data_IF_292438788719
#
_entry.id   IF_292438788719
#
_cell.length_a   1.000
_cell.length_b   1.000
_cell.length_c   1.000
_cell.angle_alpha   90.00
_cell.angle_beta   90.00
_cell.angle_gamma   90.00
#
_symmetry.space_group_name_H-M   'P 1'
#
loop_
_entity.id
_entity.type
_entity.pdbx_description
1 polymer ?
#
# COMPACT_ATOMS: atom_id res chain seq x y z
N UNK A 1 -96.84 27.61 -4.60
CA UNK A 1 -96.15 26.24 -4.67
C UNK A 1 -94.81 26.67 -5.17
N UNK A 2 -93.61 26.14 -3.88
CA UNK A 2 -92.20 25.94 -4.07
C UNK A 2 -91.84 24.92 -4.49
N UNK A 3 -91.44 25.30 -5.66
CA UNK A 3 -90.29 23.87 -6.30
C UNK A 3 -88.60 24.03 -6.26
N UNK A 4 -88.44 23.23 -5.04
CA UNK A 4 -87.09 22.67 -5.10
C UNK A 4 -86.37 22.29 -5.50
N UNK A 5 -85.50 22.89 -6.45
CA UNK A 5 -84.46 22.07 -7.09
C UNK A 5 -83.29 21.40 -6.07
N UNK A 6 -82.92 20.42 -6.29
CA UNK A 6 -81.92 19.52 -5.31
C UNK A 6 -80.49 19.85 -6.57
N UNK A 7 -79.22 20.33 -6.25
CA UNK A 7 -78.68 20.33 -6.95
C UNK A 7 -77.43 19.08 -6.20
N UNK A 8 -77.66 17.83 -7.00
CA UNK A 8 -76.65 17.27 -6.46
C UNK A 8 -74.99 17.12 -7.49
N UNK A 9 -74.21 17.33 -6.18
CA UNK A 9 -72.86 18.14 -6.65
C UNK A 9 -71.62 16.39 -6.49
N UNK A 10 -71.38 15.94 -7.73
CA UNK A 10 -70.86 14.19 -7.79
C UNK A 10 -69.45 15.05 -7.55
N UNK A 11 -68.79 14.64 -6.27
CA UNK A 11 -67.61 14.45 -6.03
C UNK A 11 -66.82 13.73 -6.53
N UNK A 12 -65.92 13.56 -7.83
CA UNK A 12 -64.93 13.56 -8.51
C UNK A 12 -63.94 13.21 -7.77
N UNK A 13 -63.62 11.94 -7.02
CA UNK A 13 -62.15 11.42 -6.48
C UNK A 13 -61.19 11.31 -7.24
N UNK A 14 -60.20 11.90 -7.45
CA UNK A 14 -58.97 11.73 -8.41
C UNK A 14 -58.16 11.05 -7.53
N UNK A 15 -57.96 9.60 -7.43
CA UNK A 15 -56.74 8.82 -7.28
C UNK A 15 -55.57 8.93 -8.05
N UNK A 16 -54.70 9.75 -6.86
CA UNK A 16 -53.52 9.69 -7.98
C UNK A 16 -53.02 8.62 -7.11
N UNK A 17 -52.71 7.78 -8.17
CA UNK A 17 -52.00 6.44 -7.83
C UNK A 17 -50.63 6.48 -8.06
N UNK A 18 -49.43 7.52 -6.91
CA UNK A 18 -48.13 7.56 -6.52
C UNK A 18 -47.27 6.32 -6.65
N UNK A 19 -46.92 6.30 -8.18
CA UNK A 19 -46.31 4.96 -8.16
C UNK A 19 -45.11 5.19 -7.29
N UNK A 20 -44.81 4.51 -5.91
CA UNK A 20 -43.52 4.57 -5.42
C UNK A 20 -42.41 3.81 -6.13
N UNK A 21 -42.14 4.26 -7.02
CA UNK A 21 -40.85 3.44 -7.70
C UNK A 21 -40.22 3.76 -6.52
N UNK A 22 -39.49 2.89 -5.49
CA UNK A 22 -38.46 2.87 -5.03
C UNK A 22 -37.42 2.87 -5.33
N UNK A 23 -36.53 3.61 -5.60
CA UNK A 23 -35.21 3.58 -6.18
C UNK A 23 -34.48 2.70 -5.60
N UNK A 24 -34.64 1.47 -5.84
CA UNK A 24 -33.56 0.20 -5.34
C UNK A 24 -32.22 1.18 -5.44
N UNK A 25 -31.76 1.14 -4.53
CA UNK A 25 -30.31 1.73 -4.24
C UNK A 25 -29.23 0.58 -4.83
N UNK A 26 -29.40 1.20 -6.22
CA UNK A 26 -28.09 0.09 -7.24
C UNK A 26 -26.76 -0.58 -6.38
N UNK A 27 -27.20 -1.36 -5.56
CA UNK A 27 -25.99 -2.31 -4.96
C UNK A 27 -24.18 -1.74 -5.49
N UNK A 28 -23.81 -0.84 -4.30
CA UNK A 28 -22.44 -0.41 -5.02
C UNK A 28 -21.50 -1.27 -5.22
N UNK A 29 -20.85 -1.49 -6.94
CA UNK A 29 -20.00 -2.44 -6.32
C UNK A 29 -18.60 -1.75 -6.75
N UNK A 30 -17.51 -1.79 -6.13
CA UNK A 30 -16.04 -1.72 -5.62
C UNK A 30 -15.13 -2.29 -6.51
N UNK A 31 -14.12 -2.29 -6.73
CA UNK A 31 -13.03 -3.43 -6.64
C UNK A 31 -11.44 -2.83 -6.55
N UNK A 32 -10.67 -3.51 -5.85
CA UNK A 32 -9.87 -3.64 -5.29
C UNK A 32 -8.63 -4.45 -5.93
N UNK A 33 -7.91 -3.93 -6.60
CA UNK A 33 -6.87 -4.87 -7.55
C UNK A 33 -5.63 -4.66 -7.07
N UNK A 34 -4.70 -5.48 -6.75
CA UNK A 34 -3.51 -5.58 -6.15
C UNK A 34 -2.24 -6.14 -6.87
N UNK A 35 -1.25 -5.86 -7.56
CA UNK A 35 -0.12 -6.50 -7.71
C UNK A 35 0.40 -7.40 -6.94
N UNK A 36 0.15 -7.08 -5.47
CA UNK A 36 0.64 -7.81 -4.77
C UNK A 36 0.24 -9.43 -4.67
N UNK A 37 0.87 -10.41 -3.41
CA UNK A 37 0.63 -11.91 -3.46
C UNK A 37 -0.14 -12.16 -2.18
N UNK A 38 -0.92 -13.05 -2.08
CA UNK A 38 -1.46 -13.65 -0.94
C UNK A 38 -0.08 -14.09 -0.05
N UNK A 39 0.37 -14.75 -0.91
CA UNK A 39 1.57 -15.43 0.02
C UNK A 39 2.73 -14.36 0.80
N UNK A 40 2.17 -12.71 0.36
CA UNK A 40 3.21 -11.72 1.20
C UNK A 40 2.22 -11.48 2.02
N UNK A 41 2.66 -11.33 3.52
CA UNK A 41 1.96 -10.94 5.00
C UNK A 41 1.65 -10.07 4.41
N UNK A 42 1.97 -8.41 4.47
CA UNK A 42 1.59 -7.23 3.83
C UNK A 42 0.49 -6.94 3.21
N UNK A 43 0.22 -7.64 2.18
CA UNK A 43 -1.05 -7.70 1.56
C UNK A 43 -2.18 -8.26 2.10
N UNK A 44 -2.09 -8.99 3.33
CA UNK A 44 -3.16 -9.90 4.47
C UNK A 44 -3.62 -8.47 5.02
N UNK A 45 -2.68 -7.35 5.25
CA UNK A 45 -2.84 -6.19 5.59
C UNK A 45 -3.90 -5.14 5.40
N UNK A 46 -3.34 -4.85 3.82
CA UNK A 46 -4.27 -4.33 2.88
C UNK A 46 -5.40 -5.11 2.48
N UNK A 47 -5.97 -5.96 2.07
CA UNK A 47 -6.90 -6.85 2.07
C UNK A 47 -7.83 -6.56 3.31
N UNK A 48 -7.30 -7.08 4.51
CA UNK A 48 -8.25 -6.53 6.17
C UNK A 48 -9.00 -5.03 5.88
N UNK A 49 -8.06 -4.30 5.24
CA UNK A 49 -8.41 -2.52 5.46
C UNK A 49 -9.56 -2.43 4.37
N UNK A 50 -9.94 -3.10 2.98
CA UNK A 50 -10.53 -3.23 2.30
C UNK A 50 -11.92 -4.29 2.74
N UNK A 51 -12.08 -5.39 3.15
CA UNK A 51 -13.10 -5.76 4.26
C UNK A 51 -13.74 -5.67 5.06
N UNK A 52 -12.81 -4.57 6.22
CA UNK A 52 -13.34 -3.39 6.87
C UNK A 52 -13.85 -2.35 6.51
N UNK A 53 -13.59 -1.80 5.32
CA UNK A 53 -14.19 -0.81 4.36
C UNK A 53 -15.65 -1.54 4.04
N UNK A 54 -16.07 -2.22 3.42
CA UNK A 54 -16.69 -2.97 2.89
C UNK A 54 -18.13 -2.92 4.04
N UNK A 55 -17.36 -4.44 5.23
CA UNK A 55 -18.11 -4.47 6.70
C UNK A 55 -18.70 -2.84 7.34
N UNK A 56 -18.21 -2.00 6.98
CA UNK A 56 -19.02 -1.04 7.85
C UNK A 56 -19.34 -0.12 6.40
N UNK A 57 -19.44 0.03 5.52
CA UNK A 57 -20.57 0.62 4.75
C UNK A 57 -21.35 -0.20 4.10
N UNK A 58 -21.29 -1.20 4.32
CA UNK A 58 -22.44 -2.39 3.41
C UNK A 58 -22.37 -2.15 1.74
N UNK A 59 -21.07 -1.85 1.37
CA UNK A 59 -20.36 -2.11 -0.27
C UNK A 59 -20.16 -3.64 -0.53
N UNK A 60 -20.46 -3.53 -2.07
CA UNK A 60 -19.55 -5.03 -1.98
C UNK A 60 -18.11 -4.58 -2.25
N UNK A 61 -17.10 -5.18 -2.04
CA UNK A 61 -16.10 -5.01 -2.66
C UNK A 61 -15.47 -6.35 -3.34
N UNK A 62 -15.07 -6.33 -4.65
CA UNK A 62 -14.46 -7.58 -5.24
C UNK A 62 -12.87 -7.43 -5.25
N UNK A 63 -12.29 -8.09 -4.71
CA UNK A 63 -11.18 -7.99 -4.23
C UNK A 63 -10.24 -9.10 -5.23
N UNK A 64 -9.19 -8.79 -6.16
CA UNK A 64 -8.06 -9.63 -6.66
C UNK A 64 -6.46 -9.30 -6.62
N UNK A 65 -5.67 -10.37 -6.59
CA UNK A 65 -4.16 -10.15 -6.66
C UNK A 65 -3.95 -10.66 -7.82
N UNK A 66 -2.41 -9.88 -7.99
CA UNK A 66 -1.77 -10.52 -9.69
C UNK A 66 -0.71 -10.79 -9.55
N UNK A 67 0.25 -11.12 -8.37
CA UNK A 67 1.52 -11.54 -8.06
C UNK A 67 2.71 -10.96 -9.08
N UNK A 68 2.30 -9.51 -9.70
CA UNK A 68 3.39 -8.79 -10.26
C UNK A 68 3.03 -8.77 -11.63
N UNK A 69 2.21 -9.64 -12.10
CA UNK A 69 1.49 -9.60 -13.70
C UNK A 69 0.57 -8.79 -14.06
N UNK A 70 1.88 -7.86 -14.94
CA UNK A 70 0.69 -6.99 -15.49
C UNK A 70 -0.16 -6.78 -16.42
N UNK A 71 -0.08 -7.91 -17.18
CA UNK A 71 -1.11 -8.16 -18.28
C UNK A 71 -2.26 -8.77 -17.75
N UNK A 72 -2.26 -9.78 -16.84
CA UNK A 72 -3.51 -10.23 -15.80
C UNK A 72 -4.12 -8.55 -14.92
N UNK A 73 -3.40 -7.88 -14.34
CA UNK A 73 -3.39 -6.67 -13.79
C UNK A 73 -4.48 -6.10 -14.72
N UNK A 74 -4.06 -5.51 -15.71
CA UNK A 74 -4.35 -4.61 -16.93
C UNK A 74 -6.28 -4.99 -17.55
N UNK A 75 -6.68 -6.33 -17.67
CA UNK A 75 -7.45 -7.18 -17.45
C UNK A 75 -8.67 -7.33 -16.61
N UNK A 76 -8.19 -7.28 -14.96
CA UNK A 76 -9.06 -7.50 -14.05
C UNK A 76 -9.22 -6.03 -14.52
N UNK A 77 -8.33 -4.68 -14.39
CA UNK A 77 -9.19 -3.62 -14.38
C UNK A 77 -10.08 -3.57 -15.72
N UNK A 78 -9.85 -3.93 -16.80
CA UNK A 78 -10.84 -3.71 -17.67
C UNK A 78 -12.48 -4.79 -17.78
N UNK A 79 -12.06 -6.18 -16.58
CA UNK A 79 -13.20 -6.49 -16.56
C UNK A 79 -14.02 -6.15 -15.23
N UNK A 80 -13.62 -5.01 -14.63
CA UNK A 80 -14.41 -4.31 -13.63
C UNK A 80 -14.98 -3.10 -14.22
N UNK A 81 -14.31 -2.53 -15.26
CA UNK A 81 -14.88 -1.46 -16.24
C UNK A 81 -16.11 -1.61 -16.86
N UNK A 82 -16.46 -3.41 -17.96
CA UNK A 82 -17.39 -3.48 -18.63
C UNK A 82 -18.47 -4.39 -17.64
N UNK A 83 -17.75 -4.91 -16.40
CA UNK A 83 -19.18 -4.69 -15.62
C UNK A 83 -19.86 -3.55 -14.73
N UNK A 84 -18.98 -2.42 -15.18
CA UNK A 84 -20.11 -1.16 -14.44
C UNK A 84 -19.65 -0.71 -13.30
N UNK A 85 -18.11 -0.68 -12.60
CA UNK A 85 -17.92 -0.55 -11.59
C UNK A 85 -18.21 0.52 -11.01
N UNK A 86 -18.62 0.86 -9.85
CA UNK A 86 -18.84 2.16 -9.18
C UNK A 86 -17.76 2.87 -9.00
N UNK A 87 -16.49 2.57 -8.49
CA UNK A 87 -15.39 2.79 -8.60
C UNK A 87 -14.62 1.20 -8.57
N UNK A 88 -12.98 1.94 -8.36
CA UNK A 88 -11.72 0.84 -8.57
C UNK A 88 -10.80 1.46 -7.87
N UNK A 89 -10.02 1.02 -6.82
CA UNK A 89 -8.90 0.78 -5.87
C UNK A 89 -7.63 -0.08 -6.62
N UNK A 90 -6.39 0.45 -7.37
CA UNK A 90 -5.61 0.17 -7.82
C UNK A 90 -3.98 0.25 -6.96
N UNK A 91 -3.38 -0.77 -6.91
CA UNK A 91 -2.27 -0.19 -7.00
C UNK A 91 -1.18 -0.36 -8.49
N UNK A 92 -0.05 -0.06 -8.53
CA UNK A 92 0.58 0.03 -10.15
C UNK A 92 1.78 -1.02 -9.74
N UNK A 93 1.75 -2.28 -10.48
CA UNK A 93 2.85 -2.87 -10.40
C UNK A 93 4.00 -2.04 -10.84
N UNK A 94 4.42 -1.14 -12.24
CA UNK A 94 5.61 -0.73 -12.75
C UNK A 94 4.71 0.83 -13.19
N UNK A 95 5.87 1.83 -13.41
CA UNK A 95 5.68 3.36 -13.88
C UNK A 95 5.07 3.01 -15.45
N UNK A 96 3.50 4.19 -15.40
CA UNK A 96 3.61 3.91 -16.70
C UNK A 96 2.19 2.46 -17.25
N UNK A 97 3.13 1.19 -16.67
CA UNK A 97 1.98 0.07 -17.08
C UNK A 97 0.68 0.12 -17.05
N UNK A 98 -0.18 0.76 -16.17
CA UNK A 98 -1.93 1.26 -16.64
C UNK A 98 -2.28 2.37 -17.34
N UNK A 99 -1.26 3.47 -17.79
CA UNK A 99 -1.89 4.39 -18.47
C UNK A 99 -2.86 4.12 -19.19
N UNK A 100 -2.95 3.14 -20.16
CA UNK A 100 -4.08 2.76 -21.09
C UNK A 100 -4.59 2.56 -20.06
N UNK A 101 -5.27 1.54 -19.59
CA UNK A 101 -6.30 1.16 -18.59
C UNK A 101 -7.02 2.25 -17.59
N UNK A 102 -6.42 3.17 -17.16
CA UNK A 102 -6.39 4.36 -16.64
C UNK A 102 -7.26 5.18 -17.22
N UNK A 103 -6.74 5.58 -18.30
CA UNK A 103 -7.62 6.10 -19.48
C UNK A 103 -8.56 5.54 -19.61
N UNK A 104 -9.29 4.41 -20.23
CA UNK A 104 -10.01 3.71 -20.52
C UNK A 104 -10.94 3.48 -19.03
N UNK A 105 -10.91 3.48 -18.04
CA UNK A 105 -11.75 3.66 -16.59
C UNK A 105 -12.31 5.28 -16.59
N UNK A 106 -11.24 6.06 -16.71
CA UNK A 106 -11.64 7.43 -17.23
C UNK A 106 -12.65 7.96 -18.15
N UNK A 107 -12.70 7.80 -19.29
CA UNK A 107 -13.53 7.90 -20.46
C UNK A 107 -14.49 7.13 -20.07
N UNK A 108 -14.46 5.51 -18.94
CA UNK A 108 -15.92 5.35 -18.69
C UNK A 108 -16.72 6.15 -17.74
N UNK A 109 -15.94 6.89 -17.03
CA UNK A 109 -16.64 8.07 -15.96
C UNK A 109 -16.71 7.04 -14.48
N UNK A 110 -16.21 5.95 -14.32
CA UNK A 110 -15.72 5.41 -13.16
C UNK A 110 -14.08 5.40 -12.62
N UNK A 111 -14.24 6.21 -11.50
CA UNK A 111 -13.17 6.75 -10.59
C UNK A 111 -12.11 5.66 -10.61
N UNK A 112 -10.91 6.01 -9.95
CA UNK A 112 -9.75 5.06 -10.24
C UNK A 112 -9.11 5.92 -8.81
N UNK A 113 -8.46 5.33 -7.74
CA UNK A 113 -7.74 5.76 -7.15
C UNK A 113 -6.16 4.73 -7.05
N UNK A 114 -5.17 4.88 -7.05
CA UNK A 114 -3.92 4.60 -6.44
C UNK A 114 -3.93 4.46 -5.83
N UNK A 115 -3.07 3.04 -4.77
CA UNK A 115 -2.81 2.92 -3.69
C UNK A 115 -1.91 2.38 -3.47
N UNK A 116 -0.31 2.26 -2.71
CA UNK A 116 0.35 1.72 -2.31
C UNK A 116 1.33 2.28 -2.49
N UNK A 117 1.71 1.97 -4.15
CA UNK A 117 2.72 2.11 -5.20
C UNK A 117 2.44 3.21 -6.13
N UNK A 118 2.65 4.38 -5.89
CA UNK A 118 2.54 5.58 -6.87
C UNK A 118 2.49 5.16 -8.49
N UNK A 119 1.97 6.02 -8.93
CA UNK A 119 2.19 5.64 -11.07
C UNK A 119 2.00 7.54 -10.67
N UNK A 120 3.05 8.25 -11.19
CA UNK A 120 2.59 9.98 -11.73
C UNK A 120 2.27 9.28 -13.18
N UNK A 121 2.95 8.74 -13.80
CA UNK A 121 2.69 8.66 -15.45
C UNK A 121 1.15 8.19 -15.68
N UNK A 122 0.30 7.74 -14.81
CA UNK A 122 -1.13 7.17 -15.11
C UNK A 122 -2.24 8.57 -14.30
N UNK A 123 -2.98 8.63 -15.14
CA UNK A 123 -4.07 10.07 -14.62
C UNK A 123 -5.03 8.90 -13.40
N UNK A 124 -4.74 8.79 -12.77
CA UNK A 124 -5.62 8.06 -11.30
C UNK A 124 -6.20 9.58 -10.79
N UNK A 125 -7.53 9.42 -10.04
CA UNK A 125 -7.92 10.55 -9.12
C UNK A 125 -6.76 11.35 -8.39
N UNK A 126 -6.75 10.17 -6.94
CA UNK A 126 -5.96 10.53 -6.06
C UNK A 126 -4.72 8.99 -5.82
N UNK A 127 -4.07 9.47 -5.01
CA UNK A 127 -3.18 8.46 -4.49
C UNK A 127 -3.22 7.95 -3.03
N UNK A 128 -2.76 7.09 -2.78
CA UNK A 128 -3.05 6.85 -0.75
C UNK A 128 -2.10 5.82 -0.38
N UNK A 129 -0.92 6.44 0.13
CA UNK A 129 0.15 5.54 0.12
C UNK A 129 1.50 6.27 1.05
N UNK A 130 2.25 5.17 1.00
CA UNK A 130 4.11 6.36 1.38
C UNK A 130 4.43 6.74 0.21
N UNK A 131 5.54 8.18 0.79
CA UNK A 131 6.25 8.62 -0.40
C UNK A 131 7.41 7.76 -0.28
N UNK A 132 7.60 7.30 -1.36
CA UNK A 132 8.77 6.18 -1.66
C UNK A 132 10.42 7.04 -1.57
N UNK A 133 10.24 8.08 -1.92
CA UNK A 133 11.33 9.15 -1.84
C UNK A 133 11.67 9.43 -0.38
N UNK A 134 10.70 9.82 0.12
CA UNK A 134 10.59 10.62 1.62
C UNK A 134 11.27 9.60 2.54
N UNK A 135 10.23 7.84 2.10
CA UNK A 135 10.69 6.54 3.02
C UNK A 135 12.39 6.73 2.94
N UNK A 136 12.83 6.59 2.03
CA UNK A 136 14.14 6.09 1.33
C UNK A 136 15.35 7.47 2.20
N UNK A 137 15.04 8.39 1.94
CA UNK A 137 15.92 9.86 2.97
C UNK A 137 15.43 9.86 4.39
N UNK A 138 14.35 9.13 4.64
CA UNK A 138 14.05 9.01 5.77
C UNK A 138 15.13 7.74 6.60
N UNK A 139 15.48 6.56 6.28
CA UNK A 139 15.96 5.74 6.81
C UNK A 139 17.34 6.46 6.38
N UNK A 140 18.01 7.30 5.77
CA UNK A 140 19.50 7.39 4.86
C UNK A 140 19.73 8.65 6.27
N UNK A 141 18.67 9.55 6.61
CA UNK A 141 18.73 10.38 7.52
C UNK A 141 19.15 9.50 8.75
N UNK A 142 18.32 9.11 8.93
CA UNK A 142 18.39 8.52 10.92
C UNK A 142 19.26 7.61 10.92
N UNK A 143 20.42 6.68 9.71
CA UNK A 143 21.29 6.14 10.27
C UNK A 143 22.68 7.35 10.10
N UNK A 144 22.42 8.39 9.26
CA UNK A 144 23.41 9.49 9.82
C UNK A 144 23.04 10.57 11.08
N UNK A 145 21.56 10.56 11.48
CA UNK A 145 21.62 11.58 12.75
C UNK A 145 22.32 10.31 13.93
N UNK A 146 22.11 9.41 14.13
CA UNK A 146 22.37 8.59 14.85
C UNK A 146 23.77 8.62 14.82
N UNK A 147 25.01 9.19 13.90
CA UNK A 147 26.14 8.76 13.54
C UNK A 147 26.43 7.24 13.54
N UNK A 148 25.66 6.36 12.69
CA UNK A 148 25.59 4.75 12.68
C UNK A 148 26.46 4.81 11.10
N UNK A 149 26.43 5.61 10.29
CA UNK A 149 27.62 5.76 8.96
C UNK A 149 27.80 6.77 8.92
N UNK A 150 29.16 7.20 8.28
CA UNK A 150 30.33 8.94 7.85
C UNK A 150 30.53 8.23 6.24
N UNK A 151 31.04 9.58 6.32
CA UNK A 151 32.16 9.38 5.17
C UNK A 151 32.68 7.93 4.84
N UNK A 152 33.35 7.79 3.70
CA UNK A 152 33.23 5.89 3.52
C UNK A 152 33.06 5.20 4.23
N UNK A 153 31.95 4.98 4.69
CA UNK A 153 30.78 4.08 4.93
C UNK A 153 30.04 3.26 3.61
N UNK A 154 30.23 2.19 4.02
CA UNK A 154 29.40 0.83 3.02
C UNK A 154 28.26 0.34 3.14
N UNK A 155 26.60 1.00 2.61
CA UNK A 155 25.52 0.59 3.31
C UNK A 155 25.15 -0.40 1.95
N UNK A 156 24.77 -1.90 3.01
CA UNK A 156 24.08 -2.55 1.85
C UNK A 156 22.33 -2.74 1.84
N UNK A 157 21.94 -2.89 0.68
CA UNK A 157 20.65 -2.61 0.36
C UNK A 157 20.21 -3.67 -0.23
N UNK A 158 19.40 -4.85 0.42
CA UNK A 158 18.83 -5.78 0.45
C UNK A 158 17.44 -5.23 -0.65
N UNK A 159 16.99 -6.33 -1.88
CA UNK A 159 15.77 -5.94 -2.49
C UNK A 159 15.25 -6.91 -2.54
N UNK A 160 13.55 -7.17 -2.47
CA UNK A 160 13.21 -8.69 -3.00
C UNK A 160 12.85 -8.75 -4.53
N UNK A 161 12.60 -7.24 -5.12
CA UNK A 161 12.77 -7.44 -6.53
C UNK A 161 13.82 -6.03 -6.87
N UNK A 162 14.73 -6.63 -7.76
CA UNK A 162 15.64 -5.55 -8.67
C UNK A 162 15.01 -4.61 -9.44
N UNK A 163 15.23 -3.35 -9.29
CA UNK A 163 14.25 -2.76 -10.60
C UNK A 163 12.80 -2.46 -10.44
N UNK A 164 12.47 -3.13 -9.41
CA UNK A 164 10.86 -2.82 -9.25
C UNK A 164 10.64 -1.17 -8.58
N UNK A 165 9.79 -0.58 -9.13
CA UNK A 165 9.61 0.99 -8.70
C UNK A 165 9.62 1.15 -7.52
N UNK A 166 9.48 0.82 -6.37
CA UNK A 166 8.97 0.84 -5.36
C UNK A 166 10.95 1.13 -4.99
N UNK A 167 11.91 0.30 -5.07
CA UNK A 167 13.21 -0.02 -4.48
C UNK A 167 13.51 1.04 -5.19
N UNK A 168 13.80 1.53 -6.48
CA UNK A 168 13.91 2.37 -7.25
C UNK A 168 14.23 4.07 -6.47
N UNK A 169 12.74 3.71 -6.48
CA UNK A 169 11.89 5.52 -5.63
C UNK A 169 13.04 5.51 -4.20
N UNK A 170 12.70 4.55 -3.83
CA UNK A 170 13.53 4.76 -2.20
C UNK A 170 15.17 4.73 -2.93
N UNK A 171 15.43 4.16 -3.60
CA UNK A 171 17.05 4.84 -3.19
C UNK A 171 17.61 5.79 -3.93
N UNK A 172 16.51 6.52 -4.63
CA UNK A 172 16.73 8.09 -5.17
C UNK A 172 16.72 9.03 -4.07
N UNK A 173 15.19 8.62 -2.53
CA UNK A 173 15.55 9.20 -1.40
C UNK A 173 17.09 8.90 -0.72
N UNK A 174 17.51 7.97 -0.58
CA UNK A 174 19.04 7.57 -0.04
C UNK A 174 20.06 7.95 -0.83
N UNK A 175 20.03 8.07 -1.85
CA UNK A 175 20.98 8.65 -2.67
C UNK A 175 21.17 9.90 -2.47
N UNK A 176 20.63 11.00 -1.91
CA UNK A 176 20.09 12.62 -2.05
C UNK A 176 20.53 12.96 -0.37
N UNK A 177 20.68 11.84 0.35
CA UNK A 177 21.57 12.18 1.48
C UNK A 177 22.83 11.28 1.35
N UNK A 178 23.18 10.32 0.85
CA UNK A 178 24.68 9.90 0.80
C UNK A 178 25.08 9.91 0.09
N UNK A 179 24.53 10.30 -1.16
CA UNK A 179 26.17 10.91 -2.33
C UNK A 179 26.79 12.18 -1.87
N UNK A 180 26.01 13.38 -1.20
CA UNK A 180 27.05 14.11 -0.54
C UNK A 180 28.03 14.03 0.46
N UNK A 181 27.45 12.94 1.31
CA UNK A 181 28.34 12.63 2.09
C UNK A 181 29.56 11.45 1.93
N UNK A 182 29.53 11.32 0.88
CA UNK A 182 30.52 10.45 0.35
C UNK A 182 30.43 8.90 0.65
N UNK A 183 28.81 8.35 1.27
CA UNK A 183 28.50 7.12 1.61
C UNK A 183 28.25 5.83 0.36
N UNK A 184 28.63 4.81 0.66
CA UNK A 184 28.93 4.81 -0.99
C UNK A 184 27.49 2.94 -0.66
N UNK A 185 26.75 2.38 -1.35
CA UNK A 185 25.96 1.48 -0.97
C UNK A 185 26.08 0.40 -2.84
N UNK A 186 25.41 -0.73 -2.71
CA UNK A 186 24.89 -1.72 -3.55
C UNK A 186 23.47 -2.19 -3.22
N UNK A 187 22.97 -2.44 -4.10
CA UNK A 187 21.55 -2.87 -4.28
C UNK A 187 21.63 -4.62 -4.39
N UNK A 188 20.84 -5.74 -3.84
CA UNK A 188 21.48 -6.92 -4.15
C UNK A 188 19.70 -7.69 -4.08
N UNK A 189 20.17 -8.34 -5.56
CA UNK A 189 18.57 -8.97 -5.37
C UNK A 189 18.83 -9.73 -3.91
N UNK A 190 17.25 -10.45 -3.31
CA UNK A 190 17.08 -11.16 -2.27
C UNK A 190 15.78 -12.22 -2.37
N UNK A 191 14.97 -11.63 -3.69
CA UNK A 191 14.16 -12.87 -4.39
C UNK A 191 12.63 -12.56 -3.22
N UNK A 192 12.05 -13.07 -4.15
CA UNK A 192 10.58 -13.15 -3.14
C UNK A 192 10.31 -14.68 -2.58
N UNK A 193 10.76 -15.32 -2.72
CA UNK A 193 10.69 -16.80 -1.74
C UNK A 193 12.00 -16.57 -0.38
N UNK A 194 11.33 -16.75 0.77
CA UNK A 194 12.03 -16.26 2.33
C UNK A 194 12.35 -17.38 2.77
N UNK A 195 12.46 -18.55 2.42
CA UNK A 195 13.73 -19.17 2.64
C UNK A 195 14.85 -18.48 1.49
N UNK A 196 14.54 -19.29 0.30
CA UNK A 196 16.00 -18.07 -0.32
C UNK A 196 16.26 -16.86 0.33
N UNK A 197 15.64 -15.70 0.63
CA UNK A 197 15.96 -14.68 0.94
C UNK A 197 16.90 -15.15 2.25
N UNK A 198 16.85 -15.67 3.10
CA UNK A 198 17.85 -16.07 4.33
C UNK A 198 18.72 -16.59 3.37
N UNK A 199 19.10 -17.23 2.87
CA UNK A 199 19.90 -18.05 2.13
C UNK A 199 20.99 -16.91 1.53
N UNK A 200 20.43 -16.17 0.43
CA UNK A 200 20.91 -15.21 0.27
C UNK A 200 21.50 -13.85 0.85
N UNK A 201 20.76 -13.33 1.83
CA UNK A 201 20.98 -12.52 2.57
C UNK A 201 22.56 -12.71 3.24
N UNK A 202 22.13 -14.03 4.24
CA UNK A 202 23.08 -15.17 4.76
C UNK A 202 24.59 -15.43 4.06
N UNK A 203 24.86 -15.60 3.09
CA UNK A 203 25.49 -15.98 1.92
C UNK A 203 26.62 -14.56 1.66
N UNK A 204 25.93 -13.50 1.62
CA UNK A 204 26.19 -12.47 1.26
C UNK A 204 27.32 -11.72 2.71
N UNK A 205 26.14 -12.26 3.63
CA UNK A 205 26.71 -11.32 4.94
C UNK A 205 27.97 -12.08 5.42
N UNK A 206 28.19 -13.21 5.47
CA UNK A 206 29.32 -14.26 5.12
C UNK A 206 30.25 -13.54 4.46
N UNK A 207 30.14 -12.89 3.23
CA UNK A 207 31.14 -12.67 2.05
C UNK A 207 31.49 -11.46 2.23
N UNK A 208 30.54 -10.64 3.50
CA UNK A 208 30.88 -9.07 2.97
C UNK A 208 31.16 -8.71 4.38
N UNK A 209 30.44 -9.19 5.78
CA UNK A 209 30.45 -8.89 7.05
C UNK A 209 31.48 -7.68 6.88
N UNK A 210 32.90 -7.70 7.08
CA UNK A 210 33.57 -6.73 7.73
C UNK A 210 33.24 -5.37 6.72
N UNK A 211 32.70 -4.95 5.52
CA UNK A 211 33.06 -4.15 4.50
C UNK A 211 31.14 -3.12 4.90
N UNK A 212 30.57 -4.30 5.52
CA UNK A 212 29.01 -4.13 5.47
C UNK A 212 29.15 -2.80 6.99
N UNK A 213 28.72 -1.91 6.79
CA UNK A 213 28.42 -0.61 8.15
C UNK A 213 27.01 -0.70 8.18
N UNK A 214 26.20 -0.51 7.80
CA UNK A 214 24.57 -0.31 7.85
C UNK A 214 23.94 -1.13 6.88
N UNK A 215 22.73 -1.76 7.04
CA UNK A 215 21.85 -2.38 6.02
C UNK A 215 20.57 -1.49 6.39
N UNK A 216 20.06 -1.04 4.80
CA UNK A 216 18.59 -0.99 4.51
C UNK A 216 18.48 -1.57 3.97
N UNK A 217 17.10 -2.25 4.37
CA UNK A 217 16.38 -3.51 3.72
C UNK A 217 15.09 -2.87 2.98
N UNK A 218 15.09 -2.71 1.80
CA UNK A 218 14.43 -1.75 0.36
C UNK A 218 12.61 -2.84 0.60
N UNK A 219 12.96 -3.56 1.31
CA UNK A 219 11.33 -4.27 1.70
C UNK A 219 11.27 -5.34 2.66
N UNK A 220 9.50 -5.11 3.12
CA UNK A 220 9.99 -6.01 4.42
C UNK A 220 10.31 -7.17 4.83
N UNK A 221 10.12 -8.63 3.75
CA UNK A 221 10.44 -9.48 3.64
C UNK A 221 11.86 -9.55 4.11
N UNK A 222 12.92 -8.90 3.57
CA UNK A 222 14.18 -8.71 3.49
C UNK A 222 14.60 -7.96 5.25
N UNK A 223 13.86 -6.92 5.87
CA UNK A 223 14.37 -6.35 6.84
C UNK A 223 13.91 -7.44 7.59
N UNK A 224 12.45 -8.39 7.76
CA UNK A 224 11.67 -9.00 8.76
C UNK A 224 12.92 -10.49 9.07
N UNK A 225 13.95 -10.48 8.36
CA UNK A 225 14.49 -11.55 8.08
C UNK A 225 15.60 -11.66 8.55
N UNK A 226 15.96 -10.39 9.00
CA UNK A 226 17.12 -9.86 9.81
C UNK A 226 17.52 -10.43 10.90
N UNK A 227 16.81 -10.53 11.76
CA UNK A 227 17.15 -11.48 12.75
C UNK A 227 17.81 -12.86 12.64
N UNK A 228 17.20 -13.59 11.55
CA UNK A 228 16.94 -14.74 11.19
C UNK A 228 18.45 -14.61 10.39
N UNK A 229 18.54 -14.02 9.73
CA UNK A 229 20.18 -14.48 8.69
C UNK A 229 21.11 -13.74 10.16
N UNK A 230 20.93 -12.94 10.74
CA UNK A 230 22.18 -12.62 11.84
C UNK A 230 22.86 -13.63 12.63
N UNK A 231 21.60 -14.60 13.79
CA UNK A 231 21.40 -15.75 14.22
C UNK A 231 22.55 -16.85 13.67
N UNK A 232 21.96 -16.86 12.39
CA UNK A 232 22.52 -17.87 11.38
C UNK A 232 24.26 -17.52 10.94
N UNK A 233 24.47 -16.36 10.73
CA UNK A 233 26.10 -15.85 10.35
C UNK A 233 26.66 -15.63 11.35
N UNK A 234 25.69 -15.31 12.79
CA UNK A 234 26.66 -14.94 14.06
C UNK A 234 26.56 -13.49 14.44
N UNK A 235 26.41 -12.60 13.61
CA UNK A 235 26.08 -11.21 13.89
C UNK A 235 25.24 -11.05 15.42
N UNK A 236 25.59 -10.53 16.13
CA UNK A 236 24.97 -9.99 17.23
C UNK A 236 24.17 -8.77 16.80
N UNK A 237 22.43 -8.78 18.02
CA UNK A 237 21.84 -7.66 17.80
C UNK A 237 22.67 -6.66 18.28
N UNK A 238 22.05 -5.23 17.57
CA UNK A 238 22.77 -4.06 17.16
C UNK A 238 24.47 -4.06 16.95
N UNK A 239 25.31 -5.18 16.17
CA UNK A 239 26.36 -4.58 15.92
C UNK A 239 26.46 -4.11 14.66
N UNK A 240 25.22 -4.77 13.96
CA UNK A 240 25.40 -3.41 12.31
C UNK A 240 24.22 -3.12 12.44
N UNK A 241 24.22 -1.62 12.54
CA UNK A 241 22.80 -0.79 12.08
C UNK A 241 21.63 -1.27 11.13
N UNK A 242 20.43 -1.49 11.25
CA UNK A 242 19.60 -1.91 10.10
C UNK A 242 18.76 -1.24 10.22
N UNK A 243 17.96 -0.67 8.86
CA UNK A 243 16.55 0.33 8.84
C UNK A 243 16.09 -0.35 7.79
N UNK A 244 14.26 -0.34 7.63
CA UNK A 244 14.02 -0.52 6.50
C UNK A 244 12.37 -0.47 6.73
N UNK A 245 11.88 -1.69 5.77
CA UNK A 245 10.01 -1.61 6.21
C UNK A 245 10.03 -2.32 7.40
N UNK A 246 8.71 -2.05 7.61
CA UNK A 246 8.27 -2.77 8.69
C UNK A 246 7.02 -3.21 9.19
N UNK A 247 6.08 -3.49 8.29
CA UNK A 247 4.77 -4.37 7.96
C UNK A 247 4.35 -5.39 8.26
N UNK A 248 5.73 -6.30 9.15
CA UNK A 248 5.29 -8.13 9.50
C UNK A 248 5.62 -7.89 10.98
N UNK A 249 4.64 -9.16 11.75
CA UNK A 249 5.79 -9.61 13.01
C UNK A 249 6.88 -9.87 13.31
N UNK A 250 7.57 -10.41 12.13
CA UNK A 250 8.80 -10.86 12.28
C UNK A 250 9.63 -9.42 12.28
N UNK A 251 9.53 -8.49 11.66
CA UNK A 251 10.39 -6.78 11.87
C UNK A 251 10.12 -6.16 12.80
N UNK A 252 8.79 -6.32 12.93
CA UNK A 252 8.34 -5.49 14.87
C UNK A 252 8.96 -6.60 15.84
N UNK A 253 9.34 -8.07 15.94
CA UNK A 253 10.28 -8.86 17.10
C UNK A 253 11.65 -8.43 16.73
N UNK A 254 12.11 -8.38 15.28
CA UNK A 254 13.94 -7.94 15.02
C UNK A 254 13.62 -6.62 15.44
N UNK A 255 12.86 -5.67 15.48
CA UNK A 255 13.29 -4.24 16.38
C UNK A 255 13.07 -4.23 17.82
N UNK A 256 12.35 -5.20 18.45
CA UNK A 256 12.19 -5.40 19.47
C UNK A 256 13.19 -6.06 20.26
N UNK A 257 13.63 -6.97 19.57
CA UNK A 257 14.85 -7.61 19.96
C UNK A 257 16.09 -7.17 19.95
N UNK A 258 16.10 -5.49 18.86
CA UNK A 258 17.44 -4.75 19.01
C UNK A 258 18.60 -5.37 17.76
N UNK A 259 18.12 -6.28 16.66
CA UNK A 259 18.46 -6.03 15.79
C UNK A 259 18.09 -5.50 14.21
N UNK A 260 17.28 -4.76 14.35
CA UNK A 260 16.74 -3.67 13.52
C UNK A 260 16.61 -2.36 14.22
N UNK A 261 17.21 -1.14 14.23
CA UNK A 261 16.80 0.30 14.63
C UNK A 261 16.14 0.70 14.43
N UNK A 262 15.30 0.37 13.50
CA UNK A 262 13.92 1.54 13.05
C UNK A 262 13.42 0.78 11.54
N UNK A 263 12.11 1.13 11.95
CA UNK A 263 11.24 0.77 10.83
C UNK A 263 10.19 1.54 10.06
N UNK A 264 9.84 1.34 8.81
CA UNK A 264 8.95 2.08 8.64
C UNK A 264 7.79 1.48 8.33
N UNK A 265 6.68 2.07 9.28
CA UNK A 265 5.07 1.42 9.27
C UNK A 265 4.28 2.18 7.81
N UNK A 266 3.50 1.29 7.25
CA UNK A 266 3.03 1.55 5.78
C UNK A 266 1.65 2.03 6.45
N UNK A 267 1.32 2.02 7.05
CA UNK A 267 -0.64 1.36 7.45
C UNK A 267 -1.21 0.86 6.44
N UNK A 268 -0.93 -0.21 6.17
CA UNK A 268 -1.48 -0.82 4.97
C UNK A 268 -3.24 -1.10 5.12
N UNK A 269 -3.54 -1.41 6.58
CA UNK A 269 -5.37 -1.47 6.54
C UNK A 269 -5.60 -0.24 6.44
N UNK A 270 -5.29 1.04 6.95
CA UNK A 270 -5.65 2.56 6.70
C UNK A 270 -5.77 2.82 5.41
N UNK A 271 -4.34 2.31 4.55
CA UNK A 271 -4.21 2.86 3.32
C UNK A 271 -5.06 2.30 2.34
N UNK A 272 -5.79 1.17 2.23
CA UNK A 272 -6.67 0.29 1.68
C UNK A 272 -8.49 1.16 1.78
N UNK A 273 -8.71 1.11 3.69
CA UNK A 273 -9.70 1.80 3.47
C UNK A 273 -10.31 3.22 3.23
N UNK A 274 -8.83 3.83 3.63
CA UNK A 274 -8.60 5.74 2.78
C UNK A 274 -9.01 5.21 1.20
N UNK A 275 -7.97 4.55 0.75
CA UNK A 275 -8.31 4.58 -1.02
C UNK A 275 -9.93 4.08 -1.11
N UNK A 276 -10.46 3.40 -1.21
CA UNK A 276 -11.93 3.26 -1.22
C UNK A 276 -12.56 4.10 -0.25
N UNK A 277 -12.67 4.94 0.64
CA UNK A 277 -13.25 5.80 0.97
C UNK A 277 -12.96 7.18 -0.25
N UNK A 278 -12.03 7.52 -0.53
CA UNK A 278 -11.73 8.47 -1.79
C UNK A 278 -12.61 8.22 -2.58
N UNK A 279 -12.51 6.79 -3.87
CA UNK A 279 -13.19 5.86 -4.44
C UNK A 279 -14.81 6.16 -4.37
N UNK A 280 -15.20 5.83 -3.28
CA UNK A 280 -16.83 6.50 -2.74
C UNK A 280 -17.10 7.66 -2.94
N UNK A 281 -16.31 8.74 -1.93
CA UNK A 281 -16.36 10.06 -2.55
C UNK A 281 -16.62 10.54 -4.08
N UNK A 282 -15.26 9.94 -4.41
CA UNK A 282 -15.52 10.49 -6.58
C UNK A 282 -16.52 9.77 -7.24
N UNK A 283 -17.00 8.71 -6.59
CA UNK A 283 -18.35 8.02 -7.06
C UNK A 283 -19.67 8.75 -6.83
N UNK A 284 -19.39 9.29 -5.49
CA UNK A 284 -20.80 10.54 -5.00
C UNK A 284 -20.70 11.79 -5.65
N UNK A 285 -19.70 11.79 -6.86
CA UNK A 285 -19.30 13.50 -7.21
C UNK A 285 -19.08 14.31 -5.89
N UNK A 286 -18.36 14.47 -5.06
CA UNK A 286 -17.43 14.70 -3.89
C UNK A 286 -15.70 14.44 -4.67
N UNK A 287 -15.39 15.89 -5.39
CA UNK A 287 -13.90 15.08 -6.04
C UNK A 287 -13.17 15.38 -4.97
N UNK A 288 -11.91 14.53 -5.48
CA UNK A 288 -10.54 14.20 -4.14
C UNK A 288 -9.38 14.75 -5.60
N UNK A 289 -9.05 15.93 -5.03
CA UNK A 289 -7.63 16.21 -5.91
C UNK A 289 -6.52 16.49 -5.14
N UNK A 290 -6.34 15.60 -4.03
CA UNK A 290 -5.22 15.83 -3.47
C UNK A 290 -4.60 13.78 -3.03
N UNK A 291 -3.60 13.98 -2.32
CA UNK A 291 -3.00 12.66 -2.12
C UNK A 291 -3.11 12.53 -0.99
N UNK A 292 -3.12 10.96 0.02
CA UNK A 292 -3.10 10.72 1.42
C UNK A 292 -1.45 9.94 1.36
N UNK A 293 -1.13 10.47 2.32
CA UNK A 293 0.67 10.38 3.12
C UNK A 293 0.29 9.47 3.79
N UNK A 294 0.73 8.26 3.83
CA UNK A 294 0.64 7.20 5.30
C UNK A 294 2.24 7.12 5.53
N UNK A 295 2.35 6.47 6.79
CA UNK A 295 3.54 5.94 7.15
C UNK A 295 4.59 6.51 8.57
N UNK A 296 4.59 5.68 8.94
CA UNK A 296 5.53 6.61 10.24
C UNK A 296 6.85 5.56 10.60
N UNK A 297 7.99 5.81 10.57
CA UNK A 297 8.81 5.33 11.37
C UNK A 297 9.32 4.98 12.88
N UNK A 298 9.32 3.89 13.02
CA UNK A 298 9.15 3.36 14.47
C UNK A 298 10.23 2.94 14.61
N UNK A 299 10.97 3.30 16.27
CA UNK A 299 11.98 2.19 16.73
C UNK A 299 11.76 1.90 18.20
N UNK A 300 12.41 0.93 19.10
CA UNK A 300 12.23 -0.04 19.52
C UNK A 300 11.35 -0.03 21.05
N UNK A 301 11.00 1.42 21.13
CA UNK A 301 9.94 1.78 22.66
C UNK A 301 8.35 2.32 21.97
N UNK A 302 8.32 2.01 20.40
CA UNK A 302 7.16 2.43 20.37
C UNK A 302 6.98 0.45 19.18
N UNK A 303 7.74 0.12 19.00
CA UNK A 303 7.66 -1.25 18.31
C UNK A 303 6.24 -2.39 18.62
N UNK A 304 6.32 -1.98 19.86
CA UNK A 304 4.94 -2.65 20.62
C UNK A 304 3.09 -2.53 20.22
N UNK A 305 3.53 -1.48 19.85
CA UNK A 305 1.81 -0.83 19.04
C UNK A 305 1.77 -1.47 17.98
N UNK A 306 2.78 -1.33 16.95
CA UNK A 306 2.55 -1.66 16.17
C UNK A 306 2.43 -3.26 16.24
N UNK A 307 3.35 -3.79 16.32
CA UNK A 307 3.17 -5.55 16.71
C UNK A 307 1.79 -5.72 17.03
N UNK A 308 1.09 -5.00 18.30
CA UNK A 308 -0.54 -5.13 18.73
C UNK A 308 -1.42 -4.76 17.11
N UNK A 309 -0.92 -3.83 16.46
CA UNK A 309 -2.34 -3.56 15.24
C UNK A 309 -1.82 -4.61 14.47
N UNK A 310 -0.80 -5.48 13.91
CA UNK A 310 -0.72 -6.46 13.31
C UNK A 310 -1.05 -7.81 13.83
N UNK A 311 -1.99 -7.92 15.19
CA UNK A 311 -2.59 -9.20 15.62
C UNK A 311 -1.26 -9.91 16.31
N UNK A 312 0.13 -9.35 16.78
CA UNK A 312 0.84 -9.90 17.86
C UNK A 312 0.25 -10.19 18.70
N UNK A 313 0.58 -11.04 19.95
CA UNK A 313 0.31 -11.26 21.18
C UNK A 313 1.65 -10.45 22.83
#
# INVERSE_FOLDING_TARGET
>A
MLRRTFLTVSAAAVAVAGSLTGAFAQDKTFYWISHGSPADPVWTYFLQGAEQWAADTGQTVNTSFHSGDVPSHQEAIRAAIAAGATAIVSTSPDPGSLVEVVAEARAAGIPIINFNTPDPSADFNAYVGGDLMFVGRSWAQYLVDKGFVKQGDFVWMPVEVPGASYGVEEEKGIASVFEPLGITWEVTDATLDQAEVITRMSDYMTANREKVTAIIGLGDMVTGSVQRVFDQVGVPAGEIPVVGWGNSLDTTKAVTDGYVNAAMWQDPQATSYIALSLAAMEASKIPVGFNVITGALYEKDTAEVYHKIMGGS
#
